data_IF_361772171577
#
_entry.id   IF_361772171577
#
_cell.length_a   1.000
_cell.length_b   1.000
_cell.length_c   1.000
_cell.angle_alpha   90.00
_cell.angle_beta   90.00
_cell.angle_gamma   90.00
#
_symmetry.space_group_name_H-M   'P 1'
#
loop_
_entity.id
_entity.type
_entity.pdbx_description
1 polymer ?
#
# COMPACT_ATOMS: atom_id res chain seq x y z
N UNK A 1 -24.11 7.87 34.02
CA UNK A 1 -23.65 6.76 34.27
C UNK A 1 -22.72 6.76 33.10
N UNK A 2 -20.93 7.25 34.23
CA UNK A 2 -19.60 7.57 33.18
C UNK A 2 -19.41 7.93 32.10
N UNK A 3 -19.24 9.28 31.80
CA UNK A 3 -18.30 9.97 30.78
C UNK A 3 -17.54 9.43 31.30
N UNK A 4 -17.15 8.59 30.33
CA UNK A 4 -15.35 7.46 29.74
C UNK A 4 -15.02 8.41 28.49
N UNK A 5 -15.82 9.16 27.90
CA UNK A 5 -15.57 9.99 26.81
C UNK A 5 -13.80 11.25 27.02
N UNK A 6 -14.52 11.84 28.31
CA UNK A 6 -13.55 13.40 28.40
C UNK A 6 -12.76 12.83 29.17
N UNK A 7 -12.53 12.37 29.69
CA UNK A 7 -10.91 12.07 30.47
C UNK A 7 -9.91 11.65 29.97
N UNK A 8 -10.25 10.59 29.09
CA UNK A 8 -9.09 9.89 27.42
C UNK A 8 -8.90 10.92 26.92
N UNK A 9 -10.30 11.92 26.34
CA UNK A 9 -9.76 13.14 25.10
C UNK A 9 -8.82 14.15 25.72
N UNK A 10 -9.03 14.42 27.24
CA UNK A 10 -8.55 15.26 28.00
C UNK A 10 -7.18 14.82 28.06
N UNK A 11 -6.81 13.48 28.34
CA UNK A 11 -5.49 13.05 28.95
C UNK A 11 -4.88 13.01 27.07
N UNK A 12 -5.60 12.83 25.99
CA UNK A 12 -4.94 12.82 25.14
C UNK A 12 -4.76 14.00 24.34
N UNK A 13 -5.29 15.45 24.61
CA UNK A 13 -5.08 16.68 24.09
C UNK A 13 -3.98 17.22 24.86
N UNK A 14 -3.53 16.79 26.17
CA UNK A 14 -2.37 17.25 27.09
C UNK A 14 -0.98 16.47 26.54
N UNK A 15 -1.09 15.53 25.58
CA UNK A 15 0.18 15.01 25.37
C UNK A 15 0.76 15.31 23.78
N UNK A 16 0.46 16.28 23.29
CA UNK A 16 1.09 16.79 21.81
C UNK A 16 0.86 16.11 20.40
N UNK A 17 -0.29 15.39 20.15
CA UNK A 17 -0.70 15.51 18.98
C UNK A 17 -0.36 14.33 17.65
N UNK A 18 0.28 12.83 18.35
CA UNK A 18 0.58 11.94 17.34
C UNK A 18 -0.08 10.85 18.23
N UNK A 19 -1.58 10.51 17.77
CA UNK A 19 -2.50 9.59 18.52
C UNK A 19 -2.94 8.80 17.34
N UNK A 20 -2.96 7.61 17.34
CA UNK A 20 -3.29 6.99 16.52
C UNK A 20 -4.92 6.93 16.23
N UNK A 21 -5.38 7.41 15.45
CA UNK A 21 -6.68 8.02 15.85
C UNK A 21 -7.86 7.16 14.68
N UNK A 22 -6.91 5.96 14.19
CA UNK A 22 -7.63 5.19 13.11
C UNK A 22 -8.25 3.88 14.32
N UNK A 23 -7.27 3.51 15.19
CA UNK A 23 -7.32 2.22 16.07
C UNK A 23 -9.18 2.79 16.79
N UNK A 24 -9.00 4.11 17.43
CA UNK A 24 -10.11 4.96 17.96
C UNK A 24 -11.47 4.73 17.20
N UNK A 25 -11.16 5.21 15.93
CA UNK A 25 -12.16 5.60 15.30
C UNK A 25 -12.95 3.73 14.39
N UNK A 26 -12.16 3.22 14.41
CA UNK A 26 -12.75 1.57 14.00
C UNK A 26 -13.42 0.92 15.27
N UNK A 27 -12.92 1.43 16.19
CA UNK A 27 -13.51 0.82 17.50
C UNK A 27 -15.36 1.67 17.43
N UNK A 28 -14.91 2.88 17.49
CA UNK A 28 -16.30 3.97 17.79
C UNK A 28 -16.97 3.80 16.35
N UNK A 29 -16.62 3.86 15.34
CA UNK A 29 -17.50 3.00 14.29
C UNK A 29 -18.47 1.56 14.47
N UNK A 30 -17.26 0.98 14.83
CA UNK A 30 -17.90 -0.39 15.10
C UNK A 30 -19.20 -0.57 15.90
N UNK A 31 -18.64 0.12 16.87
CA UNK A 31 -19.97 0.62 18.72
C UNK A 31 -21.22 0.99 18.09
N UNK A 32 -21.18 2.31 17.44
CA UNK A 32 -22.20 2.78 16.58
C UNK A 32 -22.97 2.29 16.06
N UNK A 33 -22.54 1.24 15.16
CA UNK A 33 -23.20 0.01 14.18
C UNK A 33 -23.66 -1.16 15.40
N UNK A 34 -23.30 -1.12 16.36
CA UNK A 34 -23.28 -2.23 17.18
C UNK A 34 -23.13 -3.52 17.29
N UNK A 35 -22.23 -3.71 16.47
CA UNK A 35 -21.25 -4.26 15.88
C UNK A 35 -20.16 -5.30 16.88
N UNK A 36 -20.29 -6.17 16.98
CA UNK A 36 -18.97 -7.47 17.95
C UNK A 36 -17.67 -7.34 16.81
N UNK A 37 -16.33 -7.58 17.26
CA UNK A 37 -15.40 -7.73 16.53
C UNK A 37 -15.13 -8.73 15.53
N UNK A 38 -16.00 -10.15 15.50
CA UNK A 38 -15.95 -11.31 15.13
C UNK A 38 -16.88 -10.43 14.19
N UNK A 39 -18.53 -9.86 14.09
CA UNK A 39 -19.33 -9.37 12.78
C UNK A 39 -18.31 -8.32 12.36
N UNK A 40 -17.79 -7.53 12.61
CA UNK A 40 -17.42 -6.38 11.80
C UNK A 40 -15.95 -7.48 11.42
N UNK A 41 -15.75 -8.16 11.39
CA UNK A 41 -14.00 -8.69 10.81
C UNK A 41 -15.06 -9.63 9.74
N UNK A 42 -16.35 -10.31 9.43
CA UNK A 42 -17.11 -10.89 8.67
C UNK A 42 -17.43 -10.06 7.67
N UNK A 43 -17.97 -8.20 7.81
CA UNK A 43 -18.18 -7.95 7.13
C UNK A 43 -17.12 -7.43 6.15
N UNK A 44 -15.74 -7.37 6.69
CA UNK A 44 -14.66 -6.81 5.90
C UNK A 44 -13.30 -7.98 5.63
N UNK A 45 -13.59 -8.93 5.60
CA UNK A 45 -13.64 -10.21 5.22
C UNK A 45 -11.86 -10.22 6.11
N UNK A 46 -11.55 -9.98 7.11
CA UNK A 46 -10.62 -10.59 7.73
C UNK A 46 -10.78 -10.90 9.03
N UNK A 47 -9.81 -11.56 10.24
CA UNK A 47 -10.25 -12.69 10.88
C UNK A 47 -10.72 -11.46 12.31
N UNK A 48 -11.19 -11.99 13.26
CA UNK A 48 -11.51 -11.50 14.58
C UNK A 48 -10.05 -10.67 15.33
N UNK A 49 -9.50 -11.84 15.12
CA UNK A 49 -7.88 -11.30 16.07
C UNK A 49 -7.14 -9.88 14.83
N UNK A 50 -7.38 -10.09 13.51
CA UNK A 50 -7.35 -8.97 12.68
C UNK A 50 -7.87 -7.53 13.47
N UNK A 51 -8.84 -7.71 13.53
CA UNK A 51 -9.91 -6.12 13.93
C UNK A 51 -9.77 -5.80 15.36
N UNK A 52 -9.13 -6.67 15.99
CA UNK A 52 -8.62 -6.50 17.36
C UNK A 52 -7.38 -6.10 17.29
N UNK A 53 -6.36 -6.42 16.56
CA UNK A 53 -5.08 -5.90 16.21
C UNK A 53 -5.46 -4.34 15.44
N UNK A 54 -5.88 -4.14 15.06
CA UNK A 54 -6.32 -2.91 14.34
C UNK A 54 -6.32 -1.81 15.47
N UNK A 55 -7.50 -2.20 16.24
CA UNK A 55 -8.28 -1.37 17.28
C UNK A 55 -7.29 -1.31 19.06
N UNK A 56 -6.21 -2.00 18.87
CA UNK A 56 -4.90 -2.31 19.69
C UNK A 56 -3.77 -1.76 19.56
N UNK A 57 -4.01 -1.09 18.00
CA UNK A 57 -2.75 -0.45 17.25
C UNK A 57 -1.41 -1.38 17.17
N UNK A 58 -1.90 -2.33 17.00
CA UNK A 58 -0.79 -3.90 17.07
C UNK A 58 -0.46 -4.10 15.51
N UNK A 59 -1.37 -3.46 14.42
CA UNK A 59 -1.50 -3.38 13.04
C UNK A 59 -2.21 -2.37 12.54
N UNK A 60 -1.73 -1.90 11.06
CA UNK A 60 -2.19 -0.69 10.67
C UNK A 60 -3.08 -1.78 9.08
N UNK A 61 -4.33 -1.21 9.14
CA UNK A 61 -5.36 -1.71 8.01
C UNK A 61 -4.57 -1.62 6.62
N UNK A 62 -4.58 -2.32 5.57
CA UNK A 62 -4.46 -2.20 4.29
C UNK A 62 -5.30 -1.51 3.53
N UNK A 63 -5.14 -0.42 2.14
CA UNK A 63 -5.99 0.49 1.64
C UNK A 63 -7.41 -0.55 1.39
N UNK A 64 -6.86 -1.93 0.76
CA UNK A 64 -8.67 -2.28 0.70
C UNK A 64 -9.35 -2.58 1.84
N UNK A 65 -8.89 -2.80 2.95
CA UNK A 65 -9.70 -2.76 4.38
C UNK A 65 -10.48 -1.24 5.04
N UNK A 66 -9.16 -0.36 4.37
CA UNK A 66 -9.74 0.87 4.92
C UNK A 66 -10.85 1.25 3.95
N UNK A 67 -11.24 0.97 2.60
CA UNK A 67 -11.98 1.04 1.61
C UNK A 67 -13.14 0.31 2.46
N UNK A 68 -13.24 -0.48 2.89
CA UNK A 68 -14.41 -1.88 3.24
C UNK A 68 -14.80 -0.91 4.08
N UNK A 69 -13.95 -0.75 5.46
CA UNK A 69 -14.75 -0.13 6.75
C UNK A 69 -15.17 1.78 6.54
N UNK A 70 -14.35 1.92 5.68
CA UNK A 70 -14.92 3.54 4.86
C UNK A 70 -16.14 3.47 4.50
N UNK A 71 -16.26 2.34 3.15
CA UNK A 71 -17.96 1.77 2.98
C UNK A 71 -18.85 1.70 4.35
N UNK A 72 -18.43 1.00 5.10
CA UNK A 72 -19.18 -0.20 5.82
C UNK A 72 -19.76 0.85 7.12
N UNK A 73 -18.82 1.88 7.18
CA UNK A 73 -18.87 2.94 8.24
C UNK A 73 -19.27 4.38 7.80
N UNK A 74 -19.95 4.40 6.16
CA UNK A 74 -20.81 5.28 5.77
C UNK A 74 -20.24 6.50 5.81
N UNK A 75 -18.78 6.50 6.06
CA UNK A 75 -17.83 8.02 5.92
C UNK A 75 -16.77 7.96 4.81
N UNK A 76 -16.42 9.37 4.45
CA UNK A 76 -15.20 9.36 3.61
C UNK A 76 -13.87 8.66 4.33
N UNK A 77 -12.87 8.19 3.13
CA UNK A 77 -11.52 7.68 3.95
C UNK A 77 -10.48 8.42 4.58
N UNK A 78 -10.81 10.04 4.33
CA UNK A 78 -9.93 11.03 5.06
C UNK A 78 -10.92 11.53 6.27
N UNK A 79 -11.79 11.05 6.45
CA UNK A 79 -12.62 10.93 7.64
C UNK A 79 -11.72 9.75 8.75
N UNK A 80 -12.22 8.89 8.31
CA UNK A 80 -11.45 7.20 9.00
C UNK A 80 -10.77 7.56 9.47
N UNK A 81 -9.31 8.03 8.45
CA UNK A 81 -8.11 7.82 8.87
C UNK A 81 -7.67 9.76 9.37
N UNK A 82 -8.57 10.54 9.58
CA UNK A 82 -8.34 11.43 10.40
C UNK A 82 -7.09 11.49 11.66
N UNK A 83 -6.31 12.45 10.93
CA UNK A 83 -4.92 12.22 12.15
C UNK A 83 -4.01 11.36 11.91
N UNK A 84 -3.91 10.06 11.12
CA UNK A 84 -3.11 9.71 10.32
C UNK A 84 -2.79 9.36 8.75
N UNK A 85 -3.11 10.50 8.27
CA UNK A 85 -2.81 11.43 7.07
C UNK A 85 -1.79 11.09 6.47
N UNK A 86 -0.70 11.46 7.21
CA UNK A 86 0.59 11.72 6.79
C UNK A 86 1.75 10.38 6.97
N UNK A 87 0.78 9.76 7.92
CA UNK A 87 1.33 8.17 8.11
C UNK A 87 0.99 7.29 6.77
N UNK A 88 -0.27 7.92 6.49
CA UNK A 88 -1.22 6.54 5.25
C UNK A 88 -0.34 7.50 4.01
N UNK A 89 0.06 8.50 4.12
CA UNK A 89 0.99 9.01 2.91
C UNK A 89 2.56 8.33 3.03
N UNK A 90 3.39 8.53 3.43
CA UNK A 90 4.28 7.54 4.12
C UNK A 90 4.19 6.03 3.21
N UNK A 91 2.99 5.46 3.87
CA UNK A 91 3.05 4.22 3.91
C UNK A 91 2.99 3.90 2.15
N UNK A 92 2.23 4.68 1.11
CA UNK A 92 1.94 4.98 0.14
C UNK A 92 3.01 4.89 -0.37
N UNK A 93 4.03 6.05 -0.27
CA UNK A 93 4.90 6.87 -0.80
C UNK A 93 6.24 5.60 -1.19
N UNK A 94 6.32 4.68 0.49
CA UNK A 94 7.11 3.66 0.60
C UNK A 94 6.72 2.46 -0.64
N UNK A 95 5.28 2.27 -0.90
CA UNK A 95 5.04 0.78 -1.55
C UNK A 95 5.35 1.69 -2.92
N UNK A 96 5.52 2.80 -3.64
CA UNK A 96 5.39 3.23 -4.46
C UNK A 96 7.37 2.89 -4.40
N UNK A 97 7.56 3.39 -3.66
CA UNK A 97 9.40 3.29 -4.02
C UNK A 97 9.95 2.22 -4.15
N UNK A 98 9.31 0.99 -3.25
CA UNK A 98 9.55 -0.58 -3.36
C UNK A 98 9.58 -0.72 -5.02
N UNK A 99 8.31 -0.52 -5.46
CA UNK A 99 7.42 -0.72 -6.58
C UNK A 99 8.81 -0.21 -7.68
N UNK A 100 9.16 1.26 -7.83
CA UNK A 100 9.85 1.27 -8.68
C UNK A 100 11.13 0.67 -9.10
N UNK A 101 12.19 0.48 -7.42
CA UNK A 101 12.87 -0.22 -6.90
C UNK A 101 13.33 -1.43 -8.09
N UNK A 102 12.17 -2.55 -7.32
CA UNK A 102 11.85 -3.52 -7.98
C UNK A 102 11.64 -4.14 -9.79
N UNK A 103 11.04 -2.64 -10.08
CA UNK A 103 10.91 -2.81 -11.93
C UNK A 103 12.46 -2.12 -12.55
N UNK A 104 12.71 -1.12 -12.00
CA UNK A 104 14.05 -0.60 -12.06
C UNK A 104 15.30 -1.72 -11.91
N UNK A 105 15.71 -2.28 -11.15
CA UNK A 105 16.30 -3.35 -11.07
C UNK A 105 16.38 -4.25 -12.03
N UNK A 106 14.87 -4.90 -12.43
CA UNK A 106 14.59 -5.82 -13.43
C UNK A 106 14.65 -5.06 -14.96
N UNK A 107 14.80 -4.29 -15.39
CA UNK A 107 14.73 -3.12 -16.44
C UNK A 107 16.56 -2.75 -16.56
N UNK A 108 17.65 -2.52 -15.32
CA UNK A 108 18.49 -2.25 -15.37
C UNK A 108 19.17 -3.59 -15.58
N UNK A 109 18.98 -5.03 -15.42
CA UNK A 109 19.59 -6.34 -15.35
C UNK A 109 19.55 -6.43 -17.02
N UNK A 110 18.41 -6.59 -17.51
CA UNK A 110 17.79 -6.45 -18.70
C UNK A 110 18.72 -5.73 -19.99
N UNK A 111 18.77 -4.84 -19.63
CA UNK A 111 19.35 -3.63 -20.53
C UNK A 111 21.23 -4.22 -20.42
N UNK A 112 21.77 -4.34 -19.15
CA UNK A 112 23.06 -5.29 -19.23
C UNK A 112 22.87 -6.54 -19.78
N UNK A 113 22.13 -7.12 -20.06
CA UNK A 113 21.87 -8.32 -20.62
C UNK A 113 22.20 -8.12 -22.49
N UNK A 114 21.58 -6.90 -22.52
CA UNK A 114 20.87 -6.66 -24.09
C UNK A 114 22.40 -6.29 -24.47
N UNK A 115 23.35 -5.58 -23.74
CA UNK A 115 24.84 -4.93 -24.48
C UNK A 115 25.19 -6.10 -24.48
N UNK A 116 25.64 -6.88 -23.08
CA UNK A 116 26.81 -7.64 -23.12
C UNK A 116 26.49 -8.75 -24.44
N UNK A 117 25.03 -8.94 -24.68
CA UNK A 117 24.57 -10.62 -25.60
C UNK A 117 24.61 -10.04 -26.87
N UNK A 118 24.92 -8.69 -27.18
CA UNK A 118 24.54 -8.26 -28.45
C UNK A 118 26.01 -8.76 -29.12
N UNK A 119 27.20 -8.55 -29.10
CA UNK A 119 28.28 -9.04 -30.20
C UNK A 119 28.27 -10.13 -29.80
N UNK A 120 28.34 -11.02 -28.90
CA UNK A 120 28.73 -12.63 -29.45
C UNK A 120 27.49 -13.17 -30.32
N UNK A 121 25.87 -12.31 -29.86
CA UNK A 121 24.87 -13.11 -30.91
C UNK A 121 25.35 -12.74 -32.53
N UNK A 122 25.41 -11.16 -32.95
CA UNK A 122 26.02 -10.96 -34.22
C UNK A 122 27.51 -11.49 -34.75
N UNK A 123 27.69 -12.23 -34.13
CA UNK A 123 29.23 -13.07 -34.01
C UNK A 123 28.76 -14.02 -34.57
N UNK A 124 28.07 -14.84 -34.08
CA UNK A 124 27.79 -16.70 -34.11
C UNK A 124 26.57 -16.38 -34.79
N UNK A 125 25.71 -15.42 -34.99
CA UNK A 125 24.56 -16.12 -35.74
C UNK A 125 24.12 -14.68 -36.89
N UNK A 126 25.18 -13.90 -37.23
CA UNK A 126 25.03 -12.97 -38.22
C UNK A 126 23.70 -12.04 -38.15
N UNK A 127 23.26 -12.24 -39.63
CA UNK A 127 21.85 -11.63 -39.94
C UNK A 127 20.74 -12.01 -38.99
N UNK A 128 20.78 -13.61 -38.67
CA UNK A 128 19.72 -14.11 -37.74
C UNK A 128 19.33 -13.80 -36.36
N UNK A 129 20.47 -12.96 -35.86
CA UNK A 129 20.75 -12.29 -35.04
C UNK A 129 19.52 -11.18 -34.45
N UNK A 130 19.36 -11.02 -35.58
CA UNK A 130 18.22 -9.59 -35.12
C UNK A 130 16.65 -9.97 -34.59
N UNK A 131 16.30 -11.75 -35.03
CA UNK A 131 14.91 -12.31 -34.34
C UNK A 131 15.18 -12.14 -33.08
N UNK A 132 16.02 -12.91 -32.32
CA UNK A 132 16.03 -12.93 -31.01
C UNK A 132 16.82 -11.77 -29.92
N UNK A 133 17.58 -10.84 -30.87
CA UNK A 133 17.55 -9.38 -30.34
C UNK A 133 16.61 -8.46 -30.71
N UNK A 134 15.80 -8.80 -31.28
CA UNK A 134 14.82 -7.91 -31.31
C UNK A 134 14.00 -8.19 -30.25
N UNK A 135 13.31 -9.59 -29.69
CA UNK A 135 12.35 -10.36 -28.97
C UNK A 135 13.36 -9.74 -27.44
N UNK A 136 14.61 -9.94 -27.50
CA UNK A 136 14.75 -8.98 -25.77
C UNK A 136 14.78 -7.51 -25.86
N UNK A 137 15.32 -6.71 -27.18
CA UNK A 137 14.89 -5.49 -26.92
C UNK A 137 13.10 -5.31 -26.48
N UNK A 138 12.15 -5.47 -27.44
CA UNK A 138 11.03 -5.77 -26.92
C UNK A 138 10.60 -5.94 -25.48
N UNK A 139 11.27 -6.83 -24.72
CA UNK A 139 10.98 -7.69 -23.39
C UNK A 139 11.72 -6.18 -22.14
N UNK A 140 12.88 -5.81 -22.76
CA UNK A 140 13.06 -4.76 -22.25
C UNK A 140 12.76 -3.28 -22.00
N UNK A 141 12.14 -2.81 -23.16
CA UNK A 141 11.21 -1.88 -23.34
C UNK A 141 10.21 -2.42 -22.52
N UNK A 142 9.17 -3.87 -22.23
CA UNK A 142 8.30 -3.85 -21.68
C UNK A 142 8.66 -3.47 -20.11
N UNK A 143 9.56 -3.67 -19.44
CA UNK A 143 10.05 -3.34 -18.30
C UNK A 143 10.00 -1.74 -18.24
N UNK A 144 10.85 -0.47 -19.20
CA UNK A 144 11.18 0.29 -19.77
C UNK A 144 9.69 1.09 -18.62
N UNK A 145 8.59 0.68 -19.99
CA UNK A 145 7.42 1.44 -19.50
C UNK A 145 6.35 1.07 -18.30
N UNK A 146 6.81 -0.30 -17.94
CA UNK A 146 6.70 -0.13 -16.16
C UNK A 146 7.30 0.91 -15.33
N UNK A 147 8.40 1.30 -15.23
CA UNK A 147 9.00 1.57 -14.45
C UNK A 147 8.75 3.17 -14.95
N UNK A 148 8.70 3.59 -16.02
CA UNK A 148 7.76 5.03 -16.35
C UNK A 148 6.70 5.45 -16.14
N UNK A 149 5.58 4.44 -16.36
CA UNK A 149 3.98 4.11 -15.63
C UNK A 149 4.37 4.75 -14.18
N UNK A 150 5.67 3.87 -13.17
CA UNK A 150 5.55 4.48 -11.89
C UNK A 150 6.11 5.84 -11.86
N UNK A 151 7.11 6.76 -12.59
CA UNK A 151 7.25 7.78 -12.45
C UNK A 151 6.46 8.78 -12.78
N UNK A 152 4.95 8.35 -13.82
CA UNK A 152 4.29 9.59 -14.03
C UNK A 152 2.82 9.39 -13.00
N UNK A 153 2.80 8.24 -12.08
CA UNK A 153 2.34 8.41 -10.70
C UNK A 153 2.47 9.13 -9.60
N UNK A 154 3.84 9.70 -9.60
CA UNK A 154 4.14 10.66 -8.73
C UNK A 154 3.62 12.15 -9.47
#
# INVERSE_FOLDING_TARGET
MIILGSDQENKLLAKGGNYMELSIQIKKYRTELHLSQEELAEKVYVTRQTISNWENEKSYPDIHSLLLLSSLFNVSLDQLIKGDIEKMKEIISEQEIKKFNYYGSIYTVHLAVLIISAVPLFMWLGRYAYIPFGILFIITMYWALKVEKLKKKK
#
